data_IF_697090320880
#
_entry.id   IF_697090320880
#
_cell.length_a   1.000
_cell.length_b   1.000
_cell.length_c   1.000
_cell.angle_alpha   90.00
_cell.angle_beta   90.00
_cell.angle_gamma   90.00
#
_symmetry.space_group_name_H-M   'P 1'
#
loop_
_entity.id
_entity.type
_entity.pdbx_description
1 polymer ?
#
# COMPACT_ATOMS: atom_id res chain seq x y z
N UNK A 1 -23.85 31.00 9.44
CA UNK A 1 -23.48 29.96 9.92
C UNK A 1 -22.07 30.00 9.46
N UNK A 2 -20.73 29.72 10.88
CA UNK A 2 -19.65 29.57 10.65
C UNK A 2 -19.33 28.19 9.40
N UNK A 3 -18.63 28.46 8.41
CA UNK A 3 -18.10 27.44 7.60
C UNK A 3 -17.56 26.37 8.64
N UNK A 4 -18.17 25.01 8.85
CA UNK A 4 -17.61 24.06 9.62
C UNK A 4 -15.96 23.79 8.69
N UNK A 5 -15.00 23.79 10.06
CA UNK A 5 -13.62 24.07 9.18
C UNK A 5 -13.79 22.26 8.68
N UNK A 6 -13.57 21.32 7.70
CA UNK A 6 -13.72 20.40 7.20
C UNK A 6 -12.08 20.14 7.56
N UNK A 7 -11.48 19.26 8.28
CA UNK A 7 -10.27 18.98 8.66
C UNK A 7 -9.97 17.79 7.34
N UNK A 8 -10.85 17.15 6.76
CA UNK A 8 -10.92 15.91 6.12
C UNK A 8 -10.56 16.94 4.27
N UNK A 9 -10.96 18.39 4.41
CA UNK A 9 -10.65 18.58 3.15
C UNK A 9 -9.53 19.35 2.98
N UNK A 10 -8.66 19.59 4.21
CA UNK A 10 -7.52 19.98 3.84
C UNK A 10 -6.40 19.58 3.45
N UNK A 11 -5.55 19.55 2.63
CA UNK A 11 -4.06 18.91 2.54
C UNK A 11 -2.94 18.77 3.36
N UNK A 12 -2.35 17.70 3.92
CA UNK A 12 -1.30 17.77 4.46
C UNK A 12 0.14 17.92 4.50
N UNK A 13 1.19 17.96 4.70
CA UNK A 13 2.50 17.75 4.18
C UNK A 13 3.47 17.33 5.47
N UNK A 14 4.01 16.57 6.11
CA UNK A 14 5.26 16.32 7.21
C UNK A 14 6.48 15.62 6.62
N UNK A 15 7.15 16.55 7.06
CA UNK A 15 8.43 15.91 6.72
C UNK A 15 8.74 14.91 7.74
N UNK A 16 8.84 13.30 7.45
CA UNK A 16 9.55 12.94 8.29
C UNK A 16 10.86 12.75 8.92
N UNK A 17 10.74 13.00 10.31
CA UNK A 17 12.41 13.68 10.59
C UNK A 17 12.99 12.35 10.98
N UNK A 18 14.44 13.05 11.55
CA UNK A 18 15.76 12.13 11.84
C UNK A 18 14.48 11.58 13.26
N UNK A 19 15.52 11.21 13.76
CA UNK A 19 15.40 9.68 14.72
C UNK A 19 14.79 11.11 15.99
N UNK A 20 13.59 10.96 17.15
CA UNK A 20 13.66 11.28 18.40
C UNK A 20 11.86 11.89 17.77
N UNK A 21 11.59 12.27 16.86
CA UNK A 21 10.26 12.95 16.19
C UNK A 21 8.89 12.33 16.10
N UNK A 22 9.08 11.16 15.98
CA UNK A 22 7.87 9.76 16.68
C UNK A 22 7.83 8.75 17.46
N UNK A 23 6.60 9.23 18.17
CA UNK A 23 6.04 8.04 19.23
C UNK A 23 6.32 6.78 18.04
N UNK A 24 7.21 5.94 18.08
CA UNK A 24 6.89 4.71 17.35
C UNK A 24 5.28 3.71 17.92
N UNK A 25 4.45 3.46 16.69
CA UNK A 25 3.49 2.72 17.07
C UNK A 25 4.21 1.45 17.56
N UNK A 26 3.38 0.56 18.41
CA UNK A 26 3.65 -0.60 19.06
C UNK A 26 2.75 -1.36 18.34
N UNK A 27 3.12 -1.77 17.06
CA UNK A 27 1.94 -2.94 16.96
C UNK A 27 1.98 -4.93 16.86
N UNK A 28 1.35 -5.76 16.92
CA UNK A 28 1.36 -6.90 17.61
C UNK A 28 2.71 -7.67 17.21
N UNK A 29 3.48 -7.12 16.20
CA UNK A 29 4.61 -7.43 15.82
C UNK A 29 5.69 -6.56 16.24
N UNK A 30 5.77 -5.81 17.23
CA UNK A 30 6.87 -4.55 17.24
C UNK A 30 6.26 -3.68 17.15
N UNK A 31 7.56 -2.41 16.82
CA UNK A 31 7.60 -1.36 16.80
C UNK A 31 6.93 -1.41 14.90
N UNK A 32 6.08 -0.37 14.13
CA UNK A 32 5.47 -0.04 13.08
C UNK A 32 5.80 1.34 12.74
N UNK A 33 5.63 1.09 11.44
CA UNK A 33 6.08 2.74 11.31
C UNK A 33 5.45 3.52 11.20
N UNK A 34 6.13 5.23 11.34
CA UNK A 34 5.11 6.25 11.80
C UNK A 34 4.11 6.15 10.79
N UNK A 35 2.95 6.73 11.03
CA UNK A 35 1.51 7.03 10.43
C UNK A 35 1.67 8.45 9.97
N UNK A 36 1.46 8.35 8.57
CA UNK A 36 1.45 9.81 7.94
C UNK A 36 0.20 10.58 8.24
N UNK A 37 0.15 11.75 8.39
CA UNK A 37 -1.54 12.29 8.12
C UNK A 37 -2.61 11.88 7.24
N UNK A 38 -1.89 11.11 6.25
CA UNK A 38 -3.19 10.86 4.94
C UNK A 38 -3.20 9.12 5.31
N UNK A 39 -2.65 8.70 5.17
CA UNK A 39 -2.55 6.87 5.41
C UNK A 39 -1.18 6.44 5.78
N UNK A 40 -1.26 5.08 6.56
CA UNK A 40 0.21 4.35 6.10
C UNK A 40 0.37 4.49 4.62
N UNK A 41 1.51 4.84 4.81
CA UNK A 41 2.81 4.59 3.79
C UNK A 41 3.86 3.96 4.08
N UNK A 42 4.65 2.66 2.97
CA UNK A 42 5.50 2.10 3.13
C UNK A 42 6.48 2.45 1.85
N UNK A 43 7.53 2.56 1.62
CA UNK A 43 8.67 2.26 0.49
C UNK A 43 9.07 0.63 0.36
N UNK A 44 10.08 -0.19 0.11
CA UNK A 44 10.69 -1.33 -0.10
C UNK A 44 10.82 -1.61 -0.77
N UNK A 45 12.43 -1.48 -0.36
CA UNK A 45 13.59 -1.77 -1.51
C UNK A 45 14.23 -3.14 -1.62
N UNK A 46 14.44 -3.97 -2.17
CA UNK A 46 15.03 -5.14 -2.24
C UNK A 46 15.69 -5.84 -3.39
N UNK A 47 16.45 -6.27 -3.12
CA UNK A 47 17.39 -7.16 -4.42
C UNK A 47 16.91 -7.95 -5.10
N UNK A 48 16.69 -7.94 -6.20
CA UNK A 48 16.44 -8.98 -7.10
C UNK A 48 16.88 -10.55 -7.16
N UNK A 49 16.41 -11.59 -7.01
CA UNK A 49 17.27 -13.12 -6.96
C UNK A 49 17.79 -12.91 -8.47
N UNK A 50 19.17 -13.61 -8.70
CA UNK A 50 19.12 -13.59 -10.34
C UNK A 50 18.38 -14.00 -10.89
N UNK A 51 18.53 -13.77 -12.47
CA UNK A 51 17.58 -14.46 -13.46
C UNK A 51 15.67 -14.33 -12.54
N UNK A 52 15.08 -13.49 -12.22
CA UNK A 52 13.74 -13.49 -11.71
C UNK A 52 13.38 -12.17 -12.34
N UNK A 53 14.00 -11.74 -13.25
CA UNK A 53 13.16 -10.04 -13.60
C UNK A 53 12.38 -10.40 -14.18
N UNK A 54 11.91 -11.46 -15.33
CA UNK A 54 10.69 -11.73 -16.41
C UNK A 54 9.70 -12.80 -14.87
N UNK A 55 10.13 -13.67 -14.13
CA UNK A 55 9.22 -13.57 -13.45
C UNK A 55 8.04 -12.75 -12.54
N UNK A 56 9.14 -11.24 -12.11
CA UNK A 56 8.19 -10.05 -11.48
C UNK A 56 7.52 -9.35 -12.59
N UNK A 57 8.28 -9.42 -14.08
CA UNK A 57 7.02 -8.73 -14.90
C UNK A 57 5.99 -9.51 -15.19
N UNK A 58 6.29 -11.11 -15.54
CA UNK A 58 5.15 -11.93 -15.67
C UNK A 58 4.41 -11.90 -14.68
N UNK A 59 4.52 -11.70 -13.26
CA UNK A 59 3.58 -11.55 -12.18
C UNK A 59 3.01 -10.17 -12.37
N UNK A 60 3.57 -8.81 -12.11
CA UNK A 60 2.87 -8.22 -12.99
C UNK A 60 1.64 -7.99 -13.83
N UNK A 61 1.54 -8.49 -14.95
CA UNK A 61 0.76 -8.40 -15.98
C UNK A 61 -0.63 -9.99 -15.37
N UNK A 62 0.23 -10.61 -14.62
CA UNK A 62 -0.76 -11.30 -13.94
C UNK A 62 -2.04 -10.85 -13.07
N UNK A 63 -1.23 -9.96 -12.39
CA UNK A 63 -2.23 -8.58 -11.52
C UNK A 63 -3.08 -7.89 -12.17
N UNK A 64 -2.26 -7.31 -13.25
CA UNK A 64 -3.38 -6.46 -13.87
C UNK A 64 -4.44 -6.88 -14.26
N UNK A 65 -4.17 -8.44 -15.42
CA UNK A 65 -5.37 -9.00 -15.87
C UNK A 65 -6.07 -9.46 -14.87
N UNK A 66 -6.24 -9.59 -13.52
CA UNK A 66 -6.81 -10.01 -12.51
C UNK A 66 -7.78 -9.18 -11.81
N UNK A 67 -7.52 -7.78 -11.59
CA UNK A 67 -7.72 -6.91 -11.57
C UNK A 67 -8.77 -6.15 -12.50
N UNK A 68 -8.14 -6.60 -13.51
CA UNK A 68 -9.40 -6.03 -14.92
C UNK A 68 -10.79 -7.16 -15.15
N UNK A 69 -10.36 -8.72 -14.90
CA UNK A 69 -11.12 -9.42 -14.68
C UNK A 69 -12.47 -9.38 -13.19
N UNK A 70 -11.63 -9.23 -12.16
CA UNK A 70 -12.34 -8.54 -10.97
C UNK A 70 -11.79 -7.72 -10.52
N UNK A 71 -12.36 -5.98 -10.55
CA UNK A 71 -11.56 -4.71 -10.14
C UNK A 71 -11.58 -4.94 -8.50
N UNK A 72 -12.42 -5.57 -8.16
CA UNK A 72 -12.65 -5.52 -6.16
C UNK A 72 -11.43 -6.42 -5.66
N UNK A 73 -10.63 -6.96 -6.81
CA UNK A 73 -9.66 -7.94 -5.75
C UNK A 73 -8.80 -7.76 -4.64
N UNK A 74 -8.28 -6.31 -4.87
CA UNK A 74 -7.43 -5.33 -3.69
C UNK A 74 -7.95 -5.04 -2.98
N UNK A 75 -9.57 -5.02 -2.96
CA UNK A 75 -10.07 -3.86 -2.06
C UNK A 75 -9.79 -4.52 -0.30
N UNK A 76 -10.17 -5.50 -0.39
CA UNK A 76 -9.31 -5.70 1.32
C UNK A 76 -8.51 -5.06 1.87
N UNK A 77 -7.20 -4.99 0.79
CA UNK A 77 -5.76 -4.14 1.40
C UNK A 77 -6.61 -2.53 1.24
N UNK A 78 -7.30 -1.77 1.22
CA UNK A 78 -7.62 -0.50 0.89
C UNK A 78 -6.71 0.08 0.54
N UNK A 79 -6.65 -0.31 -0.61
CA UNK A 79 -5.00 0.69 -1.00
C UNK A 79 -5.78 1.84 -2.13
N UNK A 80 -5.18 2.90 -1.68
CA UNK A 80 -5.12 4.55 -2.59
C UNK A 80 -4.32 3.79 -3.41
N UNK A 81 -3.05 3.71 -3.53
CA UNK A 81 -1.86 3.55 -4.32
C UNK A 81 -0.90 2.06 -4.19
N UNK A 82 -0.67 2.09 -5.29
CA UNK A 82 0.31 0.91 -5.52
C UNK A 82 1.00 1.14 -6.75
N UNK A 83 2.35 0.86 -6.48
CA UNK A 83 3.81 0.97 -7.89
C UNK A 83 4.63 0.04 -7.29
N UNK A 84 4.83 -0.37 -8.38
CA UNK A 84 6.05 -2.05 -8.29
C UNK A 84 7.26 -0.67 -9.49
N UNK A 85 8.44 -0.89 -9.13
CA UNK A 85 9.36 -0.64 -10.14
C UNK A 85 10.57 -1.41 -9.90
N UNK A 86 10.94 -1.89 -10.99
CA UNK A 86 12.29 -2.49 -11.50
C UNK A 86 13.40 -0.98 -11.83
N UNK A 87 14.66 -1.60 -10.87
CA UNK A 87 15.91 -0.36 -11.21
C UNK A 87 16.75 -1.13 -10.90
N UNK A 88 17.94 -0.53 -12.00
CA UNK A 88 19.63 -0.71 -11.40
C UNK A 88 20.51 0.00 -11.27
N UNK A 89 20.81 0.83 -10.23
CA UNK A 89 21.81 1.71 -9.97
C UNK A 89 23.55 1.21 -10.33
N UNK A 90 23.59 0.36 -10.98
CA UNK A 90 25.06 -0.21 -10.53
C UNK A 90 25.36 -1.06 -9.69
N UNK A 91 24.73 -1.40 -9.11
CA UNK A 91 24.61 -2.88 -7.84
C UNK A 91 23.58 -3.82 -7.69
N UNK A 92 23.28 -4.63 -9.37
CA UNK A 92 22.12 -5.19 -9.57
C UNK A 92 21.37 -4.44 -9.50
N UNK A 93 19.72 -5.85 -9.83
CA UNK A 93 18.75 -5.27 -10.10
C UNK A 93 17.75 -5.61 -8.55
N UNK A 94 17.14 -4.36 -8.49
CA UNK A 94 16.39 -3.93 -7.17
C UNK A 94 14.76 -4.08 -7.95
N UNK A 95 14.00 -4.33 -6.63
CA UNK A 95 12.21 -3.96 -6.78
C UNK A 95 12.57 -3.25 -5.79
N UNK A 96 11.62 -1.98 -6.05
CA UNK A 96 10.75 -1.33 -4.97
C UNK A 96 8.84 -1.26 -5.44
N UNK A 97 8.82 -1.87 -3.96
CA UNK A 97 6.63 -1.73 -3.56
C UNK A 97 6.77 -0.59 -2.99
N UNK A 98 5.86 0.56 -3.50
CA UNK A 98 5.09 1.80 -2.87
C UNK A 98 3.66 1.13 -2.54
N UNK A 99 3.52 1.65 -1.50
CA UNK A 99 2.02 1.40 -0.87
C UNK A 99 1.48 2.31 -0.11
N UNK A 100 0.02 3.04 -0.31
CA UNK A 100 -0.34 3.85 0.67
C UNK A 100 -1.89 3.09 0.37
N UNK A 101 -2.41 2.82 1.97
CA UNK A 101 -3.51 2.34 2.13
C UNK A 101 -3.94 2.95 3.88
N UNK A 102 -5.22 2.33 3.61
CA UNK A 102 -5.98 2.99 4.86
C UNK A 102 -6.03 2.40 6.67
N UNK A 103 -5.67 1.13 6.46
CA UNK A 103 -5.39 0.33 7.56
C UNK A 103 -4.26 0.32 8.77
N UNK A 104 -3.99 -0.02 9.82
CA UNK A 104 -2.63 0.09 10.27
C UNK A 104 -1.82 -1.07 9.92
N UNK A 105 -0.84 -0.92 9.68
CA UNK A 105 0.27 -2.02 9.41
C UNK A 105 0.06 -3.23 9.40
N UNK A 106 -0.21 -3.84 10.80
CA UNK A 106 -0.57 -5.51 11.22
C UNK A 106 -1.32 -6.04 10.28
N UNK A 107 -2.70 -5.26 10.43
CA UNK A 107 -3.83 -5.19 9.67
C UNK A 107 -3.60 -5.72 7.87
N UNK A 108 -2.74 -4.49 7.60
CA UNK A 108 -3.06 -4.35 5.63
C UNK A 108 -1.54 -5.73 5.55
N UNK A 109 -0.82 -5.94 6.70
CA UNK A 109 -0.04 -7.22 6.42
C UNK A 109 -0.74 -8.60 6.38
N UNK A 110 -1.54 -8.56 7.60
CA UNK A 110 -2.48 -9.89 7.71
C UNK A 110 -3.41 -10.23 6.34
N UNK A 111 -4.13 -8.83 6.46
CA UNK A 111 -5.30 -8.88 5.17
C UNK A 111 -4.39 -9.41 3.85
N UNK A 112 -3.05 -9.05 3.67
CA UNK A 112 -2.07 -9.01 2.48
C UNK A 112 -1.62 -10.87 2.73
N UNK A 113 -1.36 -11.20 3.27
CA UNK A 113 -1.07 -12.43 3.46
C UNK A 113 -2.03 -13.98 3.39
N UNK A 114 -3.79 -13.27 4.07
CA UNK A 114 -4.64 -14.18 3.31
C UNK A 114 -5.20 -13.93 2.13
N UNK A 115 -4.96 -12.56 1.29
CA UNK A 115 -4.89 -12.62 0.39
C UNK A 115 -4.39 -13.07 -1.02
N UNK A 116 -3.43 -13.55 -1.03
CA UNK A 116 -2.07 -14.57 -0.91
C UNK A 116 -2.12 -16.12 -0.96
N UNK A 117 -2.11 -16.34 0.38
CA UNK A 117 -2.63 -17.64 0.97
C UNK A 117 -4.39 -18.17 0.15
N UNK A 118 -5.00 -17.00 0.06
CA UNK A 118 -6.77 -18.19 -0.27
C UNK A 118 -6.74 -18.06 -2.40
N UNK A 119 -5.65 -16.78 -2.57
CA UNK A 119 -6.03 -17.07 -3.90
C UNK A 119 -5.03 -17.54 -4.42
N UNK A 120 -4.11 -18.49 -3.85
CA UNK A 120 -3.07 -19.87 -4.09
C UNK A 120 -2.26 -18.98 -5.08
N UNK A 121 -2.17 -18.02 -4.99
CA UNK A 121 -1.16 -16.81 -5.60
C UNK A 121 -0.08 -16.56 -4.47
N UNK A 122 0.98 -16.62 -5.24
CA UNK A 122 2.10 -16.64 -4.47
C UNK A 122 2.58 -14.92 -4.55
N UNK A 123 3.84 -14.34 -3.47
CA UNK A 123 3.75 -13.28 -3.87
C UNK A 123 4.90 -12.94 -4.61
N UNK A 124 4.99 -11.71 -5.24
CA UNK A 124 5.95 -11.08 -5.90
C UNK A 124 7.09 -10.82 -5.33
N UNK A 125 7.13 -10.88 -3.89
CA UNK A 125 8.30 -10.76 -2.93
C UNK A 125 8.96 -12.08 -2.60
N UNK A 126 8.69 -13.43 -3.36
CA UNK A 126 9.31 -14.36 -3.31
C UNK A 126 10.40 -14.51 -4.38
N UNK A 127 10.23 -13.28 -5.16
CA UNK A 127 11.45 -13.30 -6.49
C UNK A 127 12.74 -12.46 -5.74
N UNK A 128 12.32 -11.79 -4.14
CA UNK A 128 13.70 -10.96 -3.36
C UNK A 128 14.37 -11.49 -3.07
N UNK A 129 16.08 -11.36 -2.98
CA UNK A 129 17.04 -11.96 -1.93
C UNK A 129 16.64 -11.57 -0.41
N UNK A 130 16.39 -12.68 0.20
CA UNK A 130 15.97 -12.59 1.57
C UNK A 130 14.62 -12.75 2.10
N UNK A 131 13.55 -12.87 1.12
CA UNK A 131 12.39 -13.12 1.50
C UNK A 131 12.09 -14.89 1.87
N UNK A 132 11.55 -14.56 3.36
CA UNK A 132 11.33 -16.19 3.92
C UNK A 132 10.46 -17.11 3.58
N UNK A 133 11.33 -18.28 2.98
CA UNK A 133 10.27 -19.05 2.35
C UNK A 133 9.00 -19.64 3.00
N UNK A 134 8.96 -19.67 4.29
CA UNK A 134 8.02 -20.16 5.13
C UNK A 134 7.08 -18.53 5.57
N UNK A 135 6.89 -17.63 4.43
CA UNK A 135 6.32 -16.72 4.71
C UNK A 135 4.90 -17.13 5.19
N UNK A 136 4.03 -17.83 4.25
CA UNK A 136 2.64 -18.44 4.42
C UNK A 136 2.36 -18.80 5.78
N UNK A 137 2.69 -19.33 6.77
CA UNK A 137 3.17 -20.06 8.19
C UNK A 137 3.63 -18.86 9.22
N UNK A 138 4.10 -18.37 8.83
CA UNK A 138 5.48 -17.33 9.54
C UNK A 138 4.99 -15.62 9.35
N UNK A 139 4.08 -15.37 9.73
CA UNK A 139 3.76 -13.83 9.46
C UNK A 139 4.99 -12.89 9.97
N UNK A 140 5.36 -13.40 11.07
CA UNK A 140 6.72 -12.34 11.72
C UNK A 140 7.81 -12.47 10.48
N UNK A 141 8.08 -13.36 10.34
CA UNK A 141 9.11 -13.69 9.15
C UNK A 141 8.79 -12.66 7.83
N UNK A 142 7.16 -12.56 7.36
CA UNK A 142 7.36 -11.57 6.18
C UNK A 142 7.64 -10.18 7.35
N UNK A 143 6.95 -10.20 8.05
CA UNK A 143 7.03 -8.52 8.78
C UNK A 143 8.29 -8.08 8.44
N UNK A 144 9.08 -9.14 9.22
CA UNK A 144 10.53 -8.56 9.64
C UNK A 144 11.34 -8.55 8.31
N UNK A 145 11.00 -9.14 7.46
CA UNK A 145 11.15 -8.85 5.64
C UNK A 145 11.06 -7.71 5.63
N UNK A 146 9.95 -7.16 5.40
CA UNK A 146 9.29 -5.74 5.21
C UNK A 146 10.04 -4.54 5.80
N UNK A 147 10.22 -4.99 6.99
CA UNK A 147 10.86 -3.90 7.70
C UNK A 147 12.23 -3.46 7.75
N UNK A 148 13.23 -4.56 7.48
CA UNK A 148 14.54 -4.46 6.97
C UNK A 148 14.62 -3.91 6.01
N UNK A 149 14.03 -3.88 5.21
CA UNK A 149 13.98 -3.49 3.60
C UNK A 149 13.34 -2.02 3.24
N UNK A 150 12.21 -1.26 4.49
CA UNK A 150 11.89 0.04 4.58
C UNK A 150 12.46 0.71 4.36
N UNK A 151 12.67 2.10 3.23
CA UNK A 151 12.92 3.08 3.41
C UNK A 151 11.71 4.11 3.95
N UNK A 152 12.43 4.90 5.31
CA UNK A 152 11.54 6.11 5.11
C UNK A 152 11.42 7.55 4.06
N UNK A 153 10.23 8.23 3.90
CA UNK A 153 10.53 9.20 3.75
C UNK A 153 10.83 10.45 4.16
N UNK A 154 11.35 11.53 3.41
CA UNK A 154 11.80 12.98 4.33
C UNK A 154 10.86 13.68 3.99
N UNK A 155 9.79 13.68 3.55
CA UNK A 155 8.60 14.22 3.08
C UNK A 155 6.90 13.29 2.75
N UNK A 156 6.21 13.51 2.82
CA UNK A 156 4.91 13.12 2.68
C UNK A 156 3.96 13.82 2.55
N UNK A 157 3.36 14.24 1.34
CA UNK A 157 1.89 15.00 1.39
C UNK A 157 1.11 14.54 0.77
N UNK A 158 -0.46 14.63 1.43
CA UNK A 158 -1.51 14.36 0.83
C UNK A 158 -2.82 15.47 0.36
N UNK A 159 -3.22 15.44 -0.28
CA UNK A 159 -3.98 16.73 -1.49
C UNK A 159 -5.82 16.17 0.19
N UNK A 160 -5.57 14.71 0.30
CA UNK A 160 -6.77 14.23 1.12
C UNK A 160 -6.62 13.38 1.98
N UNK A 161 -5.66 13.84 3.21
CA UNK A 161 -5.31 13.43 3.82
C UNK A 161 -5.54 12.56 4.96
N UNK A 162 -7.42 12.51 5.26
CA UNK A 162 -7.82 11.74 5.87
C UNK A 162 -9.30 11.56 5.52
N UNK A 163 -9.28 10.98 4.16
CA UNK A 163 -10.18 10.39 3.27
C UNK A 163 -9.82 9.49 2.52
N UNK A 164 -10.62 8.52 3.25
CA UNK A 164 -10.65 6.41 3.45
C UNK A 164 -10.60 6.06 1.43
N UNK A 165 -10.38 5.53 0.87
CA UNK A 165 -10.91 4.73 -0.45
C UNK A 165 -12.55 4.64 -0.26
N UNK A 166 -12.87 3.73 0.91
CA UNK A 166 -14.31 3.88 0.91
C UNK A 166 -15.28 5.01 0.48
N UNK A 167 -13.93 5.86 1.47
CA UNK A 167 -15.10 7.50 1.49
C UNK A 167 -14.95 7.68 -0.24
N UNK A 168 -14.24 7.71 -0.78
CA UNK A 168 -13.74 8.14 -2.42
C UNK A 168 -15.09 7.60 -2.97
N UNK A 169 -14.93 5.75 -2.72
CA UNK A 169 -15.64 5.46 -3.53
C UNK A 169 -17.35 5.28 -3.46
N UNK A 170 -17.47 5.46 -2.15
CA UNK A 170 -19.14 6.20 -1.89
C UNK A 170 -19.37 7.75 -2.40
N UNK A 171 -18.03 8.49 -2.45
CA UNK A 171 -18.40 9.85 -2.74
C UNK A 171 -18.70 9.78 -4.29
N UNK A 172 -18.13 9.01 -5.01
CA UNK A 172 -18.07 8.93 -7.24
C UNK A 172 -19.58 8.21 -6.72
N UNK A 173 -19.72 6.61 -6.22
CA UNK A 173 -21.09 6.39 -6.37
C UNK A 173 -22.51 7.38 -6.54
N UNK A 174 -22.33 8.62 -5.29
CA UNK A 174 -23.36 9.65 -4.62
C UNK A 174 -23.45 10.63 -5.62
N UNK A 175 -22.28 10.82 -6.62
CA UNK A 175 -22.07 12.24 -7.32
C UNK A 175 -23.13 11.21 -9.03
N UNK A 176 -22.20 9.86 -9.25
CA UNK A 176 -22.89 9.35 -10.46
C UNK A 176 -24.40 9.58 -10.49
N UNK A 177 -24.89 9.35 -8.73
CA UNK A 177 -26.59 9.13 -8.57
C UNK A 177 -27.28 10.34 -8.46
N UNK A 178 -26.40 11.17 -8.01
CA UNK A 178 -26.64 12.62 -8.53
C UNK A 178 -26.93 13.39 -9.99
N UNK A 179 -26.09 12.72 -10.72
CA UNK A 179 -25.85 13.21 -12.24
C UNK A 179 -27.31 12.31 -13.22
N UNK A 180 -27.27 10.95 -12.65
CA UNK A 180 -28.40 10.31 -13.75
C UNK A 180 -30.01 10.74 -13.19
N UNK A 181 -30.26 11.72 -11.66
CA UNK A 181 -31.32 11.82 -11.41
C UNK A 181 -30.81 13.46 -12.10
N UNK A 182 -30.31 14.18 -12.13
CA UNK A 182 -30.37 15.62 -12.80
C UNK A 182 -30.87 15.54 -14.55
N UNK A 183 -30.15 14.25 -14.90
CA UNK A 183 -30.39 13.96 -16.23
C UNK A 183 -31.85 13.54 -17.12
N UNK A 184 -32.82 12.52 -15.74
CA UNK A 184 -33.90 12.27 -15.91
C UNK A 184 -35.39 14.03 -15.73
N UNK A 185 -34.63 14.70 -15.18
CA UNK A 185 -35.51 15.78 -14.84
C UNK A 185 -35.30 16.60 -15.65
N UNK A 186 -34.53 16.60 -17.06
CA UNK A 186 -34.71 17.42 -18.14
C UNK A 186 -35.73 16.53 -19.14
#
# INVERSE_FOLDING_TARGET
MPATDHQWSKPAAMAIPKEGYFEVQRGRYGPVFPRTPACYGFSIIAKVKPGREDAIREYGKVIEAAIEAQPELLAPLRLHYLRWVLFDVGFGLHFQYQGIFDTDFDKYTEDAIKLFTQSGVTTVFTNLEGFPDDWQTNPEAFVKFVRDHQFPSFLEYGEYPYVTADEIKKALRLKAAFSDMLDQMR
#
